data_IF_867826794136
#
_entry.id   IF_867826794136
#
_cell.length_a   1.000
_cell.length_b   1.000
_cell.length_c   1.000
_cell.angle_alpha   90.00
_cell.angle_beta   90.00
_cell.angle_gamma   90.00
#
_symmetry.space_group_name_H-M   'P 1'
#
loop_
_entity.id
_entity.type
_entity.pdbx_description
1 polymer ?
#
# COMPACT_ATOMS: atom_id res chain seq x y z
N UNK A 1 -2.20 5.21 -8.70
CA UNK A 1 -2.02 5.14 -6.96
C UNK A 1 -1.30 6.38 -6.13
N UNK A 2 -0.06 6.94 -6.82
CA UNK A 2 -0.02 8.37 -5.93
C UNK A 2 -1.34 9.04 -5.39
N UNK A 3 -1.88 9.55 -6.40
CA UNK A 3 -2.88 10.32 -6.20
C UNK A 3 -4.36 9.42 -5.66
N UNK A 4 -4.16 8.58 -5.77
CA UNK A 4 -5.21 7.58 -4.90
C UNK A 4 -4.93 7.15 -2.99
N UNK A 5 -3.85 7.45 -3.29
CA UNK A 5 -3.34 7.55 -2.01
C UNK A 5 -3.62 9.14 -1.18
N UNK A 6 -3.46 10.25 -1.81
CA UNK A 6 -3.91 11.23 -1.75
C UNK A 6 -5.32 11.51 -1.36
N UNK A 7 -6.02 10.73 -1.60
CA UNK A 7 -7.85 10.70 -2.22
C UNK A 7 -8.33 10.53 -0.62
N UNK A 8 -7.12 9.27 -0.38
CA UNK A 8 -7.50 8.28 1.21
C UNK A 8 -6.96 9.01 2.33
N UNK A 9 -5.92 9.69 2.19
CA UNK A 9 -5.22 10.51 3.15
C UNK A 9 -6.55 11.78 3.55
N UNK A 10 -7.24 12.55 2.48
CA UNK A 10 -8.53 13.70 2.77
C UNK A 10 -9.65 12.53 3.35
N UNK A 11 -10.05 11.43 3.13
CA UNK A 11 -10.86 10.58 4.04
C UNK A 11 -10.28 10.48 5.32
N UNK A 12 -9.07 9.76 5.37
CA UNK A 12 -8.42 9.79 6.73
C UNK A 12 -8.42 11.07 7.61
N UNK A 13 -8.18 12.13 6.91
CA UNK A 13 -8.14 13.49 7.94
C UNK A 13 -9.03 14.08 8.45
N UNK A 14 -10.46 13.85 7.69
CA UNK A 14 -12.09 13.53 7.15
C UNK A 14 -12.68 12.64 8.84
N UNK A 15 -11.80 12.08 9.37
CA UNK A 15 -11.66 10.47 9.77
C UNK A 15 -12.06 9.47 9.95
N UNK A 16 -12.24 9.36 8.20
CA UNK A 16 -12.28 7.90 7.99
C UNK A 16 -11.19 6.99 7.51
N UNK A 17 -10.86 5.84 7.88
CA UNK A 17 -10.19 4.53 7.33
C UNK A 17 -11.18 3.89 6.03
N UNK A 18 -10.88 3.15 4.73
CA UNK A 18 -11.18 2.82 3.56
C UNK A 18 -11.31 1.20 4.14
N UNK A 19 -10.51 0.62 4.64
CA UNK A 19 -10.63 -1.20 5.15
C UNK A 19 -10.98 -2.21 3.55
N UNK A 20 -10.51 -1.23 2.24
CA UNK A 20 -10.70 -2.16 1.00
C UNK A 20 -10.05 -1.43 0.11
N UNK A 21 -8.99 -0.87 0.74
CA UNK A 21 -7.65 -0.30 -0.72
C UNK A 21 -7.39 -1.58 -1.63
N UNK A 22 -7.46 -1.73 -2.69
CA UNK A 22 -7.83 -2.52 -3.70
C UNK A 22 -7.20 -2.03 -5.20
N UNK A 23 -7.00 -3.32 -5.95
CA UNK A 23 -6.54 -2.88 -7.32
C UNK A 23 -8.04 -2.37 -8.33
N UNK A 24 -9.07 -3.00 -7.97
CA UNK A 24 -10.65 -2.57 -8.24
C UNK A 24 -10.86 -1.33 -7.33
N UNK A 25 -10.27 -0.58 -6.58
CA UNK A 25 -10.50 0.30 -6.02
C UNK A 25 -9.86 2.09 -6.00
N UNK A 26 -8.93 1.71 -6.66
CA UNK A 26 -7.56 2.57 -7.23
C UNK A 26 -8.04 3.11 -8.57
N UNK A 27 -8.67 4.12 -8.73
CA UNK A 27 -9.13 4.44 -10.58
C UNK A 27 -8.33 5.67 -11.21
N UNK A 28 -8.35 5.34 -12.35
CA UNK A 28 -7.83 6.34 -13.14
C UNK A 28 -8.53 7.19 -13.53
N UNK A 29 -8.20 8.54 -14.08
CA UNK A 29 -9.54 8.88 -14.53
C UNK A 29 -8.64 9.09 -15.96
N UNK A 30 -9.24 8.96 -17.17
CA UNK A 30 -9.81 8.76 -18.40
C UNK A 30 -8.95 10.06 -18.61
N UNK A 31 -8.76 11.54 -18.42
CA UNK A 31 -8.27 12.53 -18.67
C UNK A 31 -7.51 13.11 -17.60
N UNK A 32 -6.58 14.44 -16.84
CA UNK A 32 -6.37 14.42 -15.53
C UNK A 32 -7.03 15.44 -15.29
N UNK A 33 -7.42 15.99 -13.84
CA UNK A 33 -8.58 16.82 -13.58
C UNK A 33 -7.28 17.73 -12.56
N UNK A 34 -7.56 18.92 -12.85
CA UNK A 34 -6.78 20.08 -11.98
C UNK A 34 -7.70 20.08 -10.57
N UNK A 35 -7.25 19.72 -9.46
CA UNK A 35 -7.66 20.12 -8.23
C UNK A 35 -7.13 20.74 -7.39
N UNK A 36 -7.73 21.12 -5.85
CA UNK A 36 -7.25 21.62 -5.17
C UNK A 36 -6.14 20.76 -4.78
N UNK A 37 -4.56 21.16 -4.10
CA UNK A 37 -3.75 20.68 -3.71
C UNK A 37 -3.88 19.90 -2.57
N UNK A 38 -2.77 18.98 -1.96
CA UNK A 38 -3.27 18.66 -0.46
C UNK A 38 -2.02 19.88 -0.09
N UNK A 39 -2.15 20.75 0.80
CA UNK A 39 -1.57 21.98 1.65
C UNK A 39 -1.07 21.20 2.79
N UNK A 40 -1.40 20.21 3.29
CA UNK A 40 -0.79 19.62 4.69
C UNK A 40 0.83 19.41 4.78
N UNK A 41 1.27 18.78 3.62
CA UNK A 41 2.43 18.62 3.55
C UNK A 41 3.06 19.44 2.42
N UNK A 42 4.91 19.55 2.97
CA UNK A 42 5.11 20.40 1.76
C UNK A 42 5.50 20.02 0.69
N UNK A 43 5.68 18.68 0.26
CA UNK A 43 5.99 17.78 -0.77
C UNK A 43 5.17 18.10 -1.18
N UNK A 44 3.34 17.82 -0.90
CA UNK A 44 2.10 18.15 -2.21
C UNK A 44 1.71 19.06 -2.34
N UNK A 45 2.17 20.46 -2.04
CA UNK A 45 1.45 21.58 -2.09
C UNK A 45 1.33 22.27 -3.49
N UNK A 46 2.27 21.43 -4.18
CA UNK A 46 1.86 22.25 -5.99
C UNK A 46 1.76 21.05 -6.72
N UNK A 47 1.00 19.90 -6.05
CA UNK A 47 0.73 19.27 -7.11
C UNK A 47 -1.25 19.22 -7.26
N UNK A 48 -1.31 19.49 -8.24
CA UNK A 48 -2.68 20.06 -8.94
C UNK A 48 -3.32 19.26 -9.71
N UNK A 49 -2.36 18.38 -10.43
CA UNK A 49 -2.66 17.80 -11.52
C UNK A 49 -2.89 16.26 -10.47
N UNK A 50 -4.36 16.15 -10.95
CA UNK A 50 -4.76 14.48 -10.69
C UNK A 50 -5.61 13.64 -11.32
N UNK A 51 -4.90 12.34 -11.58
CA UNK A 51 -5.12 11.50 -12.72
C UNK A 51 -5.12 10.24 -11.96
N UNK A 52 -6.17 9.89 -11.01
CA UNK A 52 -6.49 8.82 -9.81
C UNK A 52 -7.08 9.00 -8.58
N UNK A 53 -8.14 8.45 -8.47
CA UNK A 53 -9.38 8.52 -7.12
C UNK A 53 -8.94 6.82 -6.74
N UNK A 54 -9.19 7.48 -5.41
CA UNK A 54 -9.63 6.12 -4.14
C UNK A 54 -11.21 6.37 -4.47
N UNK A 55 -12.02 5.18 -4.65
CA UNK A 55 -13.58 4.92 -4.57
C UNK A 55 -13.89 3.76 -3.69
N UNK A 56 -15.36 3.50 -3.52
CA UNK A 56 -15.81 2.47 -2.66
C UNK A 56 -15.93 2.13 -1.42
N UNK A 57 -16.21 3.39 -0.94
CA UNK A 57 -16.19 3.62 0.38
C UNK A 57 -17.30 2.56 1.34
N UNK A 58 -18.02 1.63 1.01
CA UNK A 58 -19.04 1.28 1.75
C UNK A 58 -18.63 0.89 3.11
N UNK A 59 -17.25 0.14 3.07
CA UNK A 59 -16.93 -0.71 4.04
C UNK A 59 -15.85 0.43 4.59
N UNK A 60 -16.12 1.41 4.39
CA UNK A 60 -15.06 2.54 5.57
C UNK A 60 -15.87 3.24 6.81
N UNK A 61 -14.85 2.80 7.77
CA UNK A 61 -14.87 3.47 9.33
C UNK A 61 -14.66 4.93 10.12
N UNK A 62 -15.37 5.08 10.59
CA UNK A 62 -14.57 6.92 10.99
C UNK A 62 -14.02 6.75 12.73
N UNK A 63 -12.85 6.52 12.42
CA UNK A 63 -11.29 6.19 13.58
C UNK A 63 -11.54 7.19 14.09
N UNK A 64 -12.23 8.50 14.43
CA UNK A 64 -12.57 9.27 15.60
C UNK A 64 -12.95 9.02 16.53
N UNK A 65 -14.08 7.79 16.21
CA UNK A 65 -15.05 7.72 17.56
C UNK A 65 -14.55 6.37 18.52
N UNK A 66 -14.72 7.29 19.55
CA UNK A 66 -13.67 6.04 20.46
C UNK A 66 -14.68 5.09 21.35
N UNK A 67 -15.91 5.45 21.03
CA UNK A 67 -16.32 3.67 21.59
C UNK A 67 -16.92 2.75 20.59
N UNK A 68 -16.07 2.76 19.70
CA UNK A 68 -15.72 1.72 18.90
C UNK A 68 -15.30 0.18 19.28
N UNK A 69 -16.28 -0.56 19.42
CA UNK A 69 -16.49 -1.94 19.54
C UNK A 69 -15.54 -2.54 18.42
N UNK A 70 -14.57 -3.11 18.83
CA UNK A 70 -13.37 -3.76 17.84
C UNK A 70 -14.22 -4.70 16.80
N UNK A 71 -13.93 -4.20 15.55
CA UNK A 71 -15.29 -4.40 15.06
C UNK A 71 -14.59 -6.76 14.63
N UNK A 72 -15.74 -7.27 14.75
CA UNK A 72 -15.57 -8.80 14.56
C UNK A 72 -15.87 -9.18 12.62
N UNK A 73 -15.90 -8.41 12.14
CA UNK A 73 -16.58 -8.04 11.08
C UNK A 73 -14.93 -7.78 10.16
N UNK A 74 -15.13 -9.37 9.14
CA UNK A 74 -13.73 -9.41 7.95
C UNK A 74 -14.13 -8.48 7.01
N UNK A 75 -13.82 -7.51 6.41
CA UNK A 75 -14.33 -6.89 5.21
C UNK A 75 -12.90 -6.39 4.37
N UNK A 76 -13.13 -6.46 3.01
CA UNK A 76 -12.04 -6.06 2.22
C UNK A 76 -11.56 -7.24 1.37
N UNK A 77 -10.19 -7.10 0.75
CA UNK A 77 -10.10 -7.87 -0.57
C UNK A 77 -8.54 -8.55 0.22
N UNK A 78 -8.71 -10.02 0.44
CA UNK A 78 -7.40 -11.03 1.22
C UNK A 78 -5.94 -10.74 0.67
N UNK A 79 -6.20 -10.13 -0.88
CA UNK A 79 -4.23 -10.21 -1.49
C UNK A 79 -3.77 -8.77 -0.93
N UNK A 80 -4.90 -7.58 -0.54
CA UNK A 80 -4.78 -6.68 -0.30
C UNK A 80 -4.70 -6.53 1.39
N UNK A 81 -5.14 -6.92 2.27
CA UNK A 81 -5.28 -7.01 3.52
C UNK A 81 -4.13 -6.10 4.43
N UNK A 82 -3.61 -5.47 5.16
CA UNK A 82 -2.37 -5.91 5.70
C UNK A 82 -2.12 -7.37 6.71
N UNK A 83 -0.66 -7.40 7.10
CA UNK A 83 -0.50 -8.89 7.53
C UNK A 83 -1.08 -8.70 9.00
N UNK A 84 -0.75 -7.72 9.60
CA UNK A 84 -1.33 -7.64 10.99
C UNK A 84 -2.72 -8.03 11.20
N UNK A 85 -3.57 -7.59 10.28
CA UNK A 85 -5.11 -7.46 10.15
C UNK A 85 -5.29 -9.06 10.01
N UNK A 86 -4.18 -9.91 8.85
CA UNK A 86 -4.57 -11.27 8.59
C UNK A 86 -4.14 -12.11 9.82
N UNK A 87 -3.06 -12.07 10.31
CA UNK A 87 -2.72 -13.02 11.72
C UNK A 87 -3.49 -12.65 12.68
N UNK A 88 -3.97 -11.54 13.00
CA UNK A 88 -5.10 -11.20 14.49
C UNK A 88 -6.47 -12.20 13.87
N UNK A 89 -7.20 -11.94 12.60
CA UNK A 89 -8.81 -12.21 11.92
C UNK A 89 -8.06 -13.86 11.97
N UNK A 90 -6.72 -15.17 11.88
CA UNK A 90 -6.33 -16.12 11.70
C UNK A 90 -6.31 -16.66 13.24
N UNK A 91 -6.26 -15.63 14.28
CA UNK A 91 -6.54 -16.32 15.56
C UNK A 91 -7.09 -15.67 15.86
N UNK A 92 -8.49 -15.33 15.76
CA UNK A 92 -9.72 -14.57 15.89
C UNK A 92 -9.87 -13.75 16.89
N UNK A 93 -8.39 -13.17 16.99
CA UNK A 93 -8.36 -12.26 17.79
C UNK A 93 -8.74 -10.21 17.39
N UNK A 94 -9.66 -9.79 18.63
CA UNK A 94 -9.89 -8.60 18.12
C UNK A 94 -8.98 -7.56 17.43
N UNK A 95 -8.90 -7.02 16.36
CA UNK A 95 -7.88 -5.64 16.00
C UNK A 95 -8.45 -4.90 15.34
N UNK A 96 -7.92 -3.22 15.92
CA UNK A 96 -7.83 -2.23 15.78
C UNK A 96 -7.56 -1.66 14.13
N UNK A 97 -8.48 -1.33 13.01
CA UNK A 97 -7.84 -1.39 12.31
C UNK A 97 -7.28 0.61 11.89
N UNK A 98 -6.10 0.68 11.28
CA UNK A 98 -5.68 1.62 11.67
C UNK A 98 -5.37 2.33 10.25
N UNK A 99 -4.94 3.46 9.75
CA UNK A 99 -3.95 4.23 9.04
C UNK A 99 -2.69 3.02 8.34
N UNK A 100 -2.08 2.61 9.03
CA UNK A 100 -1.34 1.64 8.50
C UNK A 100 -1.58 0.35 7.84
N UNK A 101 -2.58 -0.26 8.31
CA UNK A 101 -3.82 -1.23 7.62
C UNK A 101 -4.07 -0.88 6.18
N UNK A 102 -4.21 0.41 5.99
CA UNK A 102 -4.54 1.36 4.47
C UNK A 102 -3.69 1.44 3.76
N UNK A 103 -2.01 2.07 4.57
CA UNK A 103 -0.85 2.27 3.59
C UNK A 103 0.04 0.69 3.13
N UNK A 104 -0.36 0.09 4.30
CA UNK A 104 -0.10 -1.61 3.97
C UNK A 104 -0.57 -1.82 2.53
N UNK A 105 -2.18 -1.91 2.81
CA UNK A 105 -3.37 -2.04 1.22
C UNK A 105 -2.44 -1.50 0.08
N UNK A 106 -2.06 -0.22 0.33
CA UNK A 106 -1.37 0.73 -0.64
C UNK A 106 0.18 -0.35 -1.54
N UNK A 107 0.39 -0.48 -0.50
CA UNK A 107 2.04 -1.44 -1.04
C UNK A 107 1.63 -2.73 -1.73
N UNK A 108 0.80 -3.29 -1.13
CA UNK A 108 0.12 -4.89 -1.56
C UNK A 108 -0.49 -4.47 -3.07
N UNK A 109 -1.21 -3.65 -3.50
CA UNK A 109 -1.79 -3.10 -4.32
C UNK A 109 -0.60 -2.63 -5.99
N UNK A 110 0.33 -2.04 -4.82
CA UNK A 110 1.99 -1.41 -6.25
C UNK A 110 1.79 -2.73 -6.19
N UNK A 111 2.18 -3.69 -5.65
CA UNK A 111 3.41 -5.12 -5.59
C UNK A 111 2.48 -6.05 -6.77
N UNK A 112 1.18 -6.14 -6.59
CA UNK A 112 0.33 -7.06 -7.32
C UNK A 112 0.16 -6.46 -8.74
N UNK A 113 0.10 -4.85 -8.90
CA UNK A 113 0.01 -4.60 -10.11
C UNK A 113 1.00 -4.65 -11.07
N UNK A 114 2.67 -4.15 -10.08
CA UNK A 114 3.54 -4.65 -11.10
C UNK A 114 4.21 -5.95 -11.18
N UNK A 115 3.82 -6.83 -11.00
CA UNK A 115 4.32 -8.41 -11.07
C UNK A 115 2.46 -8.71 -12.41
N UNK A 116 1.54 -8.45 -11.98
CA UNK A 116 0.65 -8.41 -13.60
C UNK A 116 1.05 -7.93 -14.09
N UNK A 117 1.47 -6.70 -14.42
CA UNK A 117 2.32 -6.11 -15.57
C UNK A 117 3.53 -6.83 -16.22
N UNK A 118 4.61 -7.73 -15.07
CA UNK A 118 5.42 -8.61 -15.47
C UNK A 118 4.94 -9.87 -16.03
N UNK A 119 3.67 -10.38 -15.64
CA UNK A 119 3.17 -11.11 -16.06
C UNK A 119 2.81 -11.14 -17.53
N UNK A 120 1.83 -10.39 -17.77
CA UNK A 120 1.47 -9.90 -19.23
C UNK A 120 2.30 -10.16 -20.00
N UNK A 121 3.51 -9.49 -19.26
CA UNK A 121 4.86 -8.81 -20.96
C UNK A 121 6.17 -10.10 -20.53
N UNK A 122 5.59 -11.43 -20.05
CA UNK A 122 6.32 -12.57 -19.93
C UNK A 122 7.99 -11.73 -19.02
N UNK A 123 8.25 -11.20 -18.39
CA UNK A 123 8.92 -10.36 -17.77
C UNK A 123 9.61 -10.97 -16.50
N UNK A 124 8.68 -11.59 -15.47
CA UNK A 124 9.00 -11.81 -14.20
C UNK A 124 9.85 -12.78 -14.15
N UNK A 125 10.37 -13.37 -13.57
CA UNK A 125 11.66 -14.53 -12.91
C UNK A 125 9.90 -15.32 -12.20
N UNK A 126 10.81 -17.04 -12.29
CA UNK A 126 9.40 -17.71 -11.40
C UNK A 126 8.99 -17.20 -10.44
N UNK A 127 10.37 -17.18 -9.56
CA UNK A 127 10.05 -16.68 -8.03
C UNK A 127 9.05 -15.66 -7.92
N UNK A 128 8.47 -14.26 -8.69
CA UNK A 128 7.96 -13.61 -8.68
C UNK A 128 6.74 -13.71 -9.93
N UNK A 129 6.68 -14.92 -10.42
CA UNK A 129 5.03 -15.27 -10.57
C UNK A 129 4.59 -15.97 -9.98
N UNK A 130 5.25 -17.28 -9.29
CA UNK A 130 4.90 -17.68 -7.96
C UNK A 130 3.96 -16.87 -6.43
N UNK A 131 4.69 -15.88 -6.75
CA UNK A 131 4.50 -14.40 -5.71
C UNK A 131 3.13 -14.21 -6.15
N UNK A 132 3.09 -13.92 -7.10
CA UNK A 132 1.96 -13.35 -7.72
C UNK A 132 0.44 -14.61 -7.88
N UNK A 133 0.66 -15.21 -8.22
CA UNK A 133 -0.35 -16.35 -8.21
C UNK A 133 -0.84 -16.90 -6.84
N UNK A 134 0.52 -17.51 -5.75
CA UNK A 134 -0.12 -17.63 -4.66
C UNK A 134 -0.60 -16.17 -3.94
N UNK A 135 -0.44 -14.96 -4.09
CA UNK A 135 -1.20 -14.07 -3.42
C UNK A 135 -2.42 -14.04 -3.59
N UNK A 136 -2.52 -13.84 -4.85
CA UNK A 136 -4.09 -13.74 -5.48
C UNK A 136 -4.94 -15.07 -5.26
N UNK A 137 -4.68 -16.63 -5.46
CA UNK A 137 -5.17 -17.21 -4.93
C UNK A 137 -5.45 -17.65 -3.18
N UNK A 138 -5.03 -16.65 -2.52
CA UNK A 138 -5.40 -17.04 -1.03
C UNK A 138 -6.53 -16.58 -0.62
N UNK A 139 -7.23 -17.16 -0.25
CA UNK A 139 -9.08 -17.76 -0.05
C UNK A 139 -9.07 -17.72 1.31
N UNK A 140 -8.44 -17.90 2.45
CA UNK A 140 -8.62 -17.51 4.19
C UNK A 140 -7.33 -16.50 4.80
N UNK A 141 -7.71 -15.84 5.21
CA UNK A 141 -6.56 -15.02 5.98
C UNK A 141 -5.20 -15.69 6.43
N UNK A 142 -5.22 -17.09 6.80
CA UNK A 142 -3.61 -17.46 7.39
C UNK A 142 -2.83 -17.83 6.30
N UNK A 143 -3.29 -18.18 4.74
CA UNK A 143 -2.84 -18.70 3.78
C UNK A 143 -2.43 -17.21 3.19
N UNK A 144 -3.41 -16.05 3.03
CA UNK A 144 -2.79 -14.79 2.49
C UNK A 144 -1.60 -14.28 3.06
N UNK A 145 -1.35 -13.99 4.75
CA UNK A 145 -0.28 -13.78 5.44
C UNK A 145 1.03 -14.51 5.43
N UNK A 146 0.70 -16.07 5.26
CA UNK A 146 1.58 -16.97 4.91
C UNK A 146 2.29 -16.58 3.66
N UNK A 147 2.06 -16.32 2.67
CA UNK A 147 2.11 -15.76 1.37
C UNK A 147 2.91 -14.75 0.98
N UNK A 148 2.17 -13.79 2.02
CA UNK A 148 2.61 -12.16 2.23
C UNK A 148 3.88 -12.41 2.72
N UNK A 149 4.10 -12.74 3.73
CA UNK A 149 5.59 -12.82 4.88
C UNK A 149 6.67 -12.91 3.57
N UNK A 150 6.15 -14.37 2.73
CA UNK A 150 7.47 -15.11 1.83
C UNK A 150 7.74 -13.99 1.21
N UNK A 151 6.39 -13.42 0.05
CA UNK A 151 7.04 -13.19 -1.20
C UNK A 151 7.77 -11.41 -0.42
N UNK A 152 7.42 -11.06 1.05
CA UNK A 152 7.85 -9.89 1.16
C UNK A 152 9.51 -9.93 2.13
N UNK A 153 9.69 -11.22 2.22
CA UNK A 153 10.86 -11.38 2.98
C UNK A 153 12.23 -11.57 1.48
N UNK A 154 11.89 -12.25 0.41
CA UNK A 154 12.12 -12.88 -0.51
C UNK A 154 12.23 -11.39 -1.86
N UNK A 155 11.42 -10.58 -1.61
CA UNK A 155 11.72 -8.86 -2.21
C UNK A 155 12.98 -8.28 -0.91
N UNK A 156 12.19 -8.28 0.60
CA UNK A 156 13.49 -7.39 0.97
C UNK A 156 14.97 -8.10 0.90
N UNK A 157 15.03 -9.62 0.63
CA UNK A 157 16.41 -10.03 0.46
C UNK A 157 16.94 -9.64 -0.81
N UNK A 158 16.00 -9.69 -1.75
CA UNK A 158 16.71 -8.43 -2.99
C UNK A 158 17.38 -7.48 -3.27
N UNK A 159 16.49 -6.39 -2.20
CA UNK A 159 16.22 -4.97 -2.52
C UNK A 159 17.69 -4.93 -1.49
N UNK A 160 17.83 -5.34 -0.66
CA UNK A 160 18.95 -5.40 0.37
C UNK A 160 20.45 -5.76 0.08
N UNK A 161 20.20 -6.95 -0.97
CA UNK A 161 21.41 -7.86 -0.93
C UNK A 161 22.03 -7.56 -2.43
N UNK A 162 21.77 -7.16 -3.51
CA UNK A 162 21.55 -6.78 -4.67
C UNK A 162 22.39 -7.67 -5.63
N UNK A 163 22.18 -9.15 -5.33
CA UNK A 163 22.97 -10.36 -6.27
C UNK A 163 21.17 -11.02 -6.35
N UNK A 164 20.02 -10.74 -5.74
CA UNK A 164 18.43 -11.83 -6.96
C UNK A 164 18.03 -10.88 -8.15
N UNK A 165 18.04 -11.84 -8.86
CA UNK A 165 17.33 -11.70 -10.11
C UNK A 165 15.92 -10.94 -10.02
N UNK A 166 15.90 -9.73 -9.77
CA UNK A 166 14.84 -9.01 -9.52
C UNK A 166 13.95 -8.95 -11.39
N UNK A 167 12.93 -8.94 -11.69
CA UNK A 167 12.63 -8.76 -13.03
C UNK A 167 12.61 -7.27 -13.34
N UNK A 168 13.09 -7.09 -14.57
CA UNK A 168 13.01 -5.66 -15.02
C UNK A 168 12.02 -4.70 -14.57
N UNK A 169 10.75 -5.34 -14.63
CA UNK A 169 9.53 -4.48 -14.13
C UNK A 169 9.56 -4.50 -12.40
N UNK A 170 10.18 -5.14 -11.80
CA UNK A 170 10.47 -4.63 -10.06
C UNK A 170 11.67 -4.08 -10.38
N UNK A 171 13.34 -4.01 -10.79
CA UNK A 171 14.48 -3.44 -10.46
C UNK A 171 14.30 -2.00 -10.23
N UNK A 172 13.39 -1.47 -11.57
CA UNK A 172 13.19 0.09 -11.70
C UNK A 172 12.89 0.23 -10.28
N UNK A 173 12.09 -0.46 -9.57
CA UNK A 173 11.17 0.20 -8.36
C UNK A 173 12.06 0.11 -7.05
N UNK A 174 13.14 -0.79 -7.08
CA UNK A 174 14.25 -0.83 -5.98
C UNK A 174 14.08 0.35 -5.07
N UNK A 175 14.21 1.77 -5.68
CA UNK A 175 14.76 2.76 -4.44
C UNK A 175 13.13 2.91 -3.96
N UNK A 176 11.92 2.87 -4.46
CA UNK A 176 10.53 3.26 -3.20
C UNK A 176 10.63 1.91 -2.51
N UNK A 177 10.77 0.34 -3.12
CA UNK A 177 11.01 -0.22 -2.02
C UNK A 177 11.68 -0.24 -0.48
N UNK A 178 13.13 0.27 -1.37
CA UNK A 178 14.09 0.48 -0.27
C UNK A 178 13.66 1.29 0.92
N UNK A 179 12.70 2.43 0.51
CA UNK A 179 12.41 3.54 1.96
C UNK A 179 10.70 3.00 2.32
N UNK A 180 9.78 1.94 1.28
CA UNK A 180 8.75 2.12 2.12
C UNK A 180 8.89 0.93 3.04
N UNK A 181 9.75 -0.40 2.72
CA UNK A 181 9.43 -1.25 3.40
C UNK A 181 9.80 -1.10 5.01
N UNK A 182 10.49 -0.17 5.18
CA UNK A 182 10.86 0.05 6.83
C UNK A 182 9.79 0.32 7.30
N UNK A 183 9.54 1.80 6.71
CA UNK A 183 8.48 2.90 6.73
C UNK A 183 7.04 1.59 7.27
N UNK A 184 6.38 0.87 6.44
CA UNK A 184 5.61 -0.14 6.60
C UNK A 184 5.76 -1.04 8.13
N UNK A 185 7.12 -1.66 8.10
CA UNK A 185 7.19 -2.30 8.95
C UNK A 185 7.01 -1.12 10.42
N UNK A 186 7.35 -0.14 10.52
CA UNK A 186 7.52 0.96 11.54
C UNK A 186 5.98 1.20 11.97
N UNK A 187 5.43 1.79 10.72
CA UNK A 187 3.90 1.99 10.87
C UNK A 187 3.18 0.91 11.39
N UNK A 188 3.38 -0.48 11.12
CA UNK A 188 2.74 -1.61 12.02
C UNK A 188 2.92 -1.81 13.23
N UNK A 189 4.36 -1.48 13.86
CA UNK A 189 4.96 -1.62 15.03
C UNK A 189 3.88 -0.02 15.54
N UNK A 190 4.07 1.00 15.56
CA UNK A 190 3.22 2.32 16.01
C UNK A 190 1.98 1.73 16.01
N UNK A 191 1.27 1.00 15.01
CA UNK A 191 -0.36 0.94 14.98
C UNK A 191 -0.97 -0.12 16.33
N UNK A 192 0.68 -1.29 17.00
CA UNK A 192 0.26 -2.16 17.52
C UNK A 192 0.77 -1.41 19.48
N UNK A 193 1.53 -0.27 19.40
CA UNK A 193 1.93 0.15 20.51
C UNK A 193 0.76 1.08 20.68
N UNK A 194 0.03 1.74 20.33
CA UNK A 194 -1.25 2.52 20.57
C UNK A 194 -2.32 2.01 21.52
N UNK A 195 -2.60 2.93 22.36
CA UNK A 195 -3.25 2.73 23.79
C UNK A 195 -4.04 3.87 23.71
N UNK A 196 -5.34 2.94 24.23
CA UNK A 196 -6.90 3.73 24.39
C UNK A 196 -7.06 5.00 24.94
N UNK A 197 -6.10 5.67 25.67
CA UNK A 197 -5.96 6.98 26.55
C UNK A 197 -6.05 7.73 25.90
N UNK A 198 -4.99 8.27 24.65
CA UNK A 198 -5.12 8.88 23.71
C UNK A 198 -4.86 8.41 22.11
N UNK A 199 -5.72 7.53 22.15
CA UNK A 199 -5.63 7.11 20.58
C UNK A 199 -6.14 8.04 19.53
N UNK A 200 -7.03 8.99 19.37
CA UNK A 200 -7.17 9.94 18.72
C UNK A 200 -5.68 11.13 18.21
N UNK A 201 -5.20 11.51 19.36
CA UNK A 201 -4.31 12.56 19.37
C UNK A 201 -2.77 11.14 18.51
N UNK A 202 -2.72 10.19 19.18
CA UNK A 202 -1.71 9.35 18.74
C UNK A 202 -2.04 8.65 16.84
N UNK A 203 -3.36 8.50 16.69
CA UNK A 203 -3.71 8.41 15.31
C UNK A 203 -3.39 9.65 14.54
N UNK A 204 -3.98 10.70 14.77
CA UNK A 204 -3.94 11.66 13.67
C UNK A 204 -2.14 12.30 13.56
N UNK A 205 -1.44 11.94 14.96
CA UNK A 205 0.10 12.36 14.88
C UNK A 205 0.77 11.56 13.77
N UNK A 206 0.85 10.24 14.26
CA UNK A 206 1.43 9.05 13.67
C UNK A 206 1.15 8.93 12.06
N UNK A 207 -0.43 8.49 12.03
CA UNK A 207 -1.03 8.95 9.80
C UNK A 207 -0.56 10.03 9.42
N UNK A 208 -0.26 11.31 10.05
CA UNK A 208 0.39 12.62 9.23
C UNK A 208 1.56 12.08 8.99
N UNK A 209 2.28 11.76 10.13
CA UNK A 209 4.27 11.34 9.65
C UNK A 209 3.76 10.11 8.78
N UNK A 210 3.17 9.15 8.52
CA UNK A 210 3.21 8.03 8.06
C UNK A 210 2.93 8.65 6.72
N UNK A 211 1.86 9.21 6.19
CA UNK A 211 1.97 9.58 5.20
C UNK A 211 2.67 10.81 4.55
N UNK A 212 2.84 11.33 5.13
CA UNK A 212 4.27 12.36 4.78
C UNK A 212 5.27 12.10 4.13
N UNK A 213 6.03 10.69 5.05
CA UNK A 213 6.83 10.10 4.81
C UNK A 213 6.47 9.16 3.31
N UNK A 214 5.21 8.49 2.94
CA UNK A 214 5.21 7.82 2.19
C UNK A 214 4.84 8.69 0.91
N UNK A 215 4.29 9.92 1.32
CA UNK A 215 4.44 11.01 -0.21
C UNK A 215 5.53 11.52 -0.52
N UNK A 216 6.40 11.39 0.11
CA UNK A 216 8.10 11.68 0.06
C UNK A 216 8.27 10.91 -0.64
N UNK A 217 8.19 9.35 -0.41
CA UNK A 217 9.09 8.53 -1.01
C UNK A 217 8.58 8.10 -2.33
N UNK A 218 7.66 8.11 -2.64
CA UNK A 218 6.87 8.29 -4.51
C UNK A 218 7.12 9.26 -5.01
N UNK A 219 7.67 10.76 -4.33
CA UNK A 219 7.87 11.95 -5.56
C UNK A 219 9.59 12.11 -5.37
N UNK A 220 9.81 10.87 -4.43
CA UNK A 220 11.95 10.87 -4.44
C UNK A 220 11.78 9.73 -5.48
N UNK A 221 11.31 8.52 -5.80
CA UNK A 221 11.36 7.62 -6.62
C UNK A 221 10.96 8.07 -8.29
N UNK A 222 9.76 9.00 -7.92
CA UNK A 222 9.15 9.73 -9.61
C UNK A 222 10.11 9.78 -10.86
N UNK A 223 11.04 10.60 -10.71
CA UNK A 223 12.54 10.89 -11.72
C UNK A 223 12.96 9.46 -11.72
N UNK A 224 12.99 8.46 -11.35
CA UNK A 224 13.76 7.16 -12.03
C UNK A 224 13.21 6.37 -12.38
N UNK A 225 11.76 6.45 -12.02
CA UNK A 225 10.69 5.79 -12.85
C UNK A 225 10.56 5.87 -14.21
N UNK A 226 10.09 5.01 -15.43
CA UNK A 226 10.39 4.79 -16.79
C UNK A 226 9.08 5.61 -16.94
N UNK A 227 9.00 6.36 -18.34
CA UNK A 227 7.84 6.81 -19.13
C UNK A 227 6.88 5.80 -19.33
N UNK A 228 7.24 4.76 -19.60
CA UNK A 228 6.23 3.60 -20.52
C UNK A 228 7.13 2.31 -20.21
N UNK A 229 6.10 0.97 -20.05
CA UNK A 229 7.19 -0.67 -20.01
C UNK A 229 7.78 -0.75 -21.32
N UNK A 230 7.65 -0.47 -21.74
CA UNK A 230 8.51 -0.50 -23.26
C UNK A 230 9.89 0.44 -23.05
N UNK A 231 9.96 1.42 -22.46
CA UNK A 231 11.58 1.91 -22.08
C UNK A 231 12.80 0.33 -21.14
N UNK A 232 11.28 -0.14 -20.32
CA UNK A 232 12.11 -1.08 -19.10
C UNK A 232 12.10 -2.24 -19.99
N UNK A 233 11.67 -2.90 -21.22
CA UNK A 233 11.44 -4.15 -21.49
C UNK A 233 12.14 -4.26 -22.77
N UNK A 234 12.52 -3.20 -23.09
CA UNK A 234 13.84 -3.21 -24.68
C UNK A 234 14.95 -4.48 -24.65
N UNK A 235 14.85 -5.30 -25.66
CA UNK A 235 15.48 -6.27 -25.85
C UNK A 235 17.13 -5.17 -25.70
N UNK A 236 18.39 -6.05 -25.10
CA UNK A 236 19.69 -5.40 -25.53
C UNK A 236 20.22 -4.97 -27.03
N UNK A 237 20.58 -4.23 -27.41
CA UNK A 237 20.85 -3.72 -28.51
C UNK A 237 22.17 -4.75 -28.78
#
# INVERSE_FOLDING_TARGET
>A
MFHGMMGHYNMYKDGWLHRDVSDGNVLLLPEPEIRKPLTRFECTKNLTKCVGVISDGDQAIRWRELDRKLEKHRSGTLPFISRRMLNMWNKNQPVLHTFADDLESFFWVILCVLLSVGHERKSLTEDERLWLFEILAADDPGSSDKTKRWALSMLEASVLRTKHKLSPVLKVFVPFFTDIIPFMNEATEAADELNSDNLVESLTTLGDKFYEMWFTAFLRALPSLPKTWDEVLKPPI
#
